data_IF_559721679391
#
_entry.id   IF_559721679391
#
_cell.length_a   1.000
_cell.length_b   1.000
_cell.length_c   1.000
_cell.angle_alpha   90.00
_cell.angle_beta   90.00
_cell.angle_gamma   90.00
#
_symmetry.space_group_name_H-M   'P 1'
#
loop_
_entity.id
_entity.type
_entity.pdbx_description
1 polymer ?
#
# COMPACT_ATOMS: atom_id res chain seq x y z
N UNK A 1 -42.28 2.63 7.40
CA UNK A 1 -41.12 3.42 7.18
C UNK A 1 -40.51 3.52 6.29
N UNK A 2 -40.38 4.99 5.39
CA UNK A 2 -40.51 5.27 4.09
C UNK A 2 -39.47 5.32 3.61
N UNK A 3 -39.11 4.45 2.32
CA UNK A 3 -37.58 4.15 1.80
C UNK A 3 -36.96 5.33 1.11
N UNK A 4 -37.95 6.84 1.29
CA UNK A 4 -37.72 8.10 1.25
C UNK A 4 -36.74 8.56 1.79
N UNK A 5 -36.69 8.04 3.34
CA UNK A 5 -36.11 8.97 4.55
C UNK A 5 -35.03 7.73 5.26
N UNK A 6 -34.55 6.98 4.48
CA UNK A 6 -33.81 5.65 4.52
C UNK A 6 -31.96 6.58 4.51
N UNK A 7 -32.05 7.35 3.36
CA UNK A 7 -30.50 7.80 3.50
C UNK A 7 -30.30 8.91 4.66
N UNK A 8 -31.05 10.01 4.83
CA UNK A 8 -30.60 10.99 5.93
C UNK A 8 -30.46 10.21 7.33
N UNK A 9 -30.09 9.27 7.81
CA UNK A 9 -29.53 8.44 8.54
C UNK A 9 -28.44 7.39 8.72
N UNK A 10 -28.06 7.58 7.38
CA UNK A 10 -26.80 6.94 6.87
C UNK A 10 -25.67 7.96 6.86
N UNK A 11 -24.36 7.48 7.97
CA UNK A 11 -22.82 7.75 7.83
C UNK A 11 -22.73 7.84 6.43
N UNK A 12 -21.81 9.24 5.73
CA UNK A 12 -21.42 9.60 4.75
C UNK A 12 -20.09 8.32 4.47
N UNK A 13 -19.94 7.71 3.09
CA UNK A 13 -19.36 6.79 2.51
C UNK A 13 -18.77 6.59 1.04
N UNK A 14 -17.97 6.20 0.67
CA UNK A 14 -17.94 6.34 -0.44
C UNK A 14 -18.34 4.77 -1.04
N UNK A 15 -19.12 3.74 -0.48
CA UNK A 15 -19.39 2.78 -0.80
C UNK A 15 -20.96 3.12 -1.70
N UNK A 16 -21.36 4.52 -1.67
CA UNK A 16 -22.46 4.99 -2.45
C UNK A 16 -22.29 5.44 -3.56
N UNK A 17 -21.06 5.43 -3.98
CA UNK A 17 -20.54 5.91 -5.24
C UNK A 17 -20.58 4.55 -6.56
N UNK A 18 -20.35 3.35 -5.49
CA UNK A 18 -20.30 2.11 -5.87
C UNK A 18 -22.06 1.52 -5.97
N UNK A 19 -22.68 1.98 -5.32
CA UNK A 19 -24.03 1.87 -5.10
C UNK A 19 -24.84 2.48 -6.35
N UNK A 20 -25.06 3.84 -6.43
CA UNK A 20 -24.62 4.40 -7.49
C UNK A 20 -24.56 4.53 -9.30
N UNK A 21 -23.88 3.09 -9.09
CA UNK A 21 -23.61 2.44 -10.37
C UNK A 21 -21.99 2.85 -10.90
N UNK A 22 -20.98 3.38 -10.18
CA UNK A 22 -19.85 3.10 -10.55
C UNK A 22 -19.20 1.60 -9.79
N UNK A 23 -18.07 0.86 -10.71
CA UNK A 23 -17.76 -0.40 -10.24
C UNK A 23 -17.02 -0.33 -9.25
N UNK A 24 -16.08 0.92 -9.17
CA UNK A 24 -15.35 0.84 -7.71
C UNK A 24 -15.31 2.61 -7.36
N UNK A 25 -15.29 2.90 -6.19
CA UNK A 25 -14.77 4.43 -5.56
C UNK A 25 -13.09 5.08 -5.96
N UNK A 26 -12.55 3.56 -5.65
CA UNK A 26 -11.09 4.12 -5.97
C UNK A 26 -10.14 2.89 -6.79
N UNK A 27 -8.85 2.61 -7.07
CA UNK A 27 -8.62 0.82 -7.29
C UNK A 27 -7.04 1.59 -6.14
N UNK A 28 -6.65 0.51 -6.35
CA UNK A 28 -5.38 -0.18 -5.53
C UNK A 28 -4.60 -1.09 -6.09
N UNK A 29 -3.42 -0.76 -6.29
CA UNK A 29 -2.67 -2.07 -7.12
C UNK A 29 -1.81 -2.58 -5.32
N UNK A 30 -2.23 -4.49 -5.50
CA UNK A 30 -1.70 -5.02 -4.24
C UNK A 30 -0.50 -5.71 -4.80
N UNK A 31 0.74 -5.59 -4.51
CA UNK A 31 1.88 -6.09 -4.47
C UNK A 31 2.30 -6.84 -3.34
N UNK A 32 1.85 -8.50 -3.82
CA UNK A 32 2.15 -9.48 -2.28
C UNK A 32 3.65 -10.23 -3.26
N UNK A 33 4.79 -9.62 -2.19
CA UNK A 33 5.55 -9.77 -2.68
C UNK A 33 5.89 -10.84 -1.10
N UNK A 34 7.21 -11.62 -1.30
CA UNK A 34 7.20 -12.57 0.83
C UNK A 34 6.45 -12.38 1.79
N UNK A 35 5.65 -12.65 1.87
CA UNK A 35 5.48 -12.38 2.86
C UNK A 35 3.15 -13.25 2.50
N UNK A 36 2.73 -12.85 1.93
CA UNK A 36 1.52 -14.02 1.67
C UNK A 36 0.38 -13.21 1.67
N UNK A 37 0.26 -12.41 2.97
CA UNK A 37 -0.78 -11.41 3.12
C UNK A 37 -1.40 -10.09 2.10
N UNK A 38 -0.89 -10.35 0.82
CA UNK A 38 -1.66 -9.83 -0.26
C UNK A 38 -3.33 -10.43 -0.83
N UNK A 39 -3.61 -11.51 -0.57
CA UNK A 39 -4.94 -12.54 -0.75
C UNK A 39 -6.03 -11.93 0.36
N UNK A 40 -5.88 -12.33 1.61
CA UNK A 40 -6.65 -11.73 2.69
C UNK A 40 -7.01 -10.47 2.45
N UNK A 41 -6.01 -9.36 2.02
CA UNK A 41 -6.26 -8.16 2.12
C UNK A 41 -7.21 -7.83 0.44
N UNK A 42 -6.57 -8.50 -0.11
CA UNK A 42 -7.13 -7.80 -1.67
C UNK A 42 -8.95 -8.35 -1.00
N UNK A 43 -9.27 -9.48 -0.58
CA UNK A 43 -10.78 -9.47 -0.58
C UNK A 43 -11.42 -9.02 0.53
N UNK A 44 -10.76 -8.37 1.72
CA UNK A 44 -11.68 -7.46 2.25
C UNK A 44 -11.53 -5.91 1.44
N UNK A 45 -10.49 -5.35 0.69
CA UNK A 45 -10.68 -4.24 0.17
C UNK A 45 -11.71 -4.29 -1.12
N UNK A 46 -11.90 -5.52 -1.44
CA UNK A 46 -12.59 -5.67 -2.79
C UNK A 46 -14.38 -5.22 -1.96
N UNK A 47 -14.36 -6.04 -0.60
CA UNK A 47 -15.97 -5.34 0.07
C UNK A 47 -15.84 -4.13 0.36
N UNK A 48 -15.35 -3.50 0.10
CA UNK A 48 -15.23 -1.50 0.35
C UNK A 48 -15.22 -0.91 -0.61
N UNK A 49 -15.41 -1.83 -1.77
CA UNK A 49 -16.08 -1.13 -2.92
C UNK A 49 -14.62 -0.39 -3.86
N UNK A 50 -13.52 -1.27 -3.00
CA UNK A 50 -12.03 -0.80 -3.78
C UNK A 50 -11.86 -1.91 -5.20
N UNK A 51 -11.61 -1.41 -6.32
CA UNK A 51 -10.77 -2.19 -7.52
C UNK A 51 -9.30 -2.67 -6.64
N UNK A 52 -9.12 -3.97 -6.96
CA UNK A 52 -7.51 -4.34 -6.42
C UNK A 52 -7.29 -4.86 -7.53
N UNK A 53 -5.98 -4.45 -7.85
CA UNK A 53 -4.63 -5.10 -8.63
C UNK A 53 -4.44 -5.57 -8.21
N UNK A 54 -4.24 -7.09 -8.21
CA UNK A 54 -3.75 -8.16 -7.43
C UNK A 54 -2.15 -8.68 -8.28
N UNK A 55 -1.10 -8.34 -7.80
CA UNK A 55 0.13 -8.20 -8.51
C UNK A 55 1.22 -8.93 -7.61
N UNK A 56 1.24 -10.75 -8.19
CA UNK A 56 2.48 -11.75 -7.60
C UNK A 56 3.56 -10.64 -7.76
N UNK A 57 4.76 -11.10 -7.13
CA UNK A 57 6.05 -10.04 -7.10
C UNK A 57 6.99 -11.58 -6.67
N UNK A 58 7.09 -12.33 -7.93
CA UNK A 58 8.26 -13.29 -7.70
C UNK A 58 9.67 -13.51 -8.15
N UNK A 59 10.15 -11.85 -8.05
CA UNK A 59 11.63 -11.94 -8.63
C UNK A 59 11.47 -10.25 -8.54
N UNK A 60 12.67 -9.16 -8.37
CA UNK A 60 13.12 -8.41 -8.39
C UNK A 60 12.60 -7.42 -10.07
N UNK A 61 12.70 -7.89 -11.32
CA UNK A 61 12.08 -7.58 -12.21
C UNK A 61 10.47 -7.37 -12.21
N UNK A 62 9.85 -8.07 -11.56
CA UNK A 62 8.48 -7.96 -11.49
C UNK A 62 8.33 -6.95 -10.42
N UNK A 63 9.09 -6.53 -9.02
CA UNK A 63 8.55 -5.59 -9.03
C UNK A 63 8.97 -4.13 -9.40
N UNK A 64 10.13 -4.14 -10.23
CA UNK A 64 10.04 -2.90 -11.26
C UNK A 64 9.06 -2.46 -12.51
N UNK A 65 8.88 -3.86 -13.07
CA UNK A 65 7.87 -3.96 -14.03
C UNK A 65 6.45 -3.09 -13.31
N UNK A 66 5.93 -3.59 -12.14
CA UNK A 66 4.74 -3.23 -12.10
C UNK A 66 4.97 -1.77 -11.25
N UNK A 67 6.11 -0.91 -11.23
CA UNK A 67 5.85 0.55 -10.70
C UNK A 67 6.81 1.15 -11.63
N UNK A 68 7.25 0.89 -12.65
CA UNK A 68 8.00 1.38 -13.65
C UNK A 68 7.48 2.39 -14.41
N UNK A 69 6.30 2.84 -14.04
CA UNK A 69 5.37 3.37 -14.86
C UNK A 69 5.46 3.35 -16.15
N UNK A 70 5.53 1.85 -17.17
CA UNK A 70 5.29 1.40 -18.08
C UNK A 70 3.87 0.84 -18.42
N UNK A 71 2.87 0.78 -17.19
CA UNK A 71 2.02 0.93 -16.87
C UNK A 71 1.24 1.66 -16.44
N UNK A 72 0.01 1.97 -16.32
CA UNK A 72 -0.62 2.91 -15.60
C UNK A 72 -0.87 2.17 -13.68
N UNK A 73 0.13 2.91 -13.23
CA UNK A 73 0.13 2.67 -11.61
C UNK A 73 -1.14 3.39 -10.53
N UNK A 74 -2.00 2.92 -9.88
CA UNK A 74 -2.97 2.74 -8.83
C UNK A 74 -2.94 4.28 -8.30
N UNK A 75 -4.12 4.81 -8.05
CA UNK A 75 -4.06 5.66 -6.89
C UNK A 75 -3.47 5.66 -5.49
N UNK A 76 -3.45 4.25 -5.35
CA UNK A 76 -2.95 3.59 -4.15
C UNK A 76 -1.78 2.31 -4.10
N UNK A 77 -0.76 1.70 -3.84
CA UNK A 77 0.39 0.81 -3.89
C UNK A 77 0.16 0.42 -2.29
N UNK A 78 0.02 -0.81 -2.20
CA UNK A 78 0.33 -1.77 -0.46
C UNK A 78 1.42 -2.37 -1.12
N UNK A 79 2.26 -2.10 -0.43
CA UNK A 79 3.43 -3.40 -0.21
C UNK A 79 3.41 -4.71 0.74
N UNK A 80 3.04 -5.76 0.35
CA UNK A 80 2.54 -6.67 1.13
C UNK A 80 3.86 -7.38 1.26
N UNK A 81 4.85 -6.83 2.17
CA UNK A 81 6.72 -7.56 2.36
C UNK A 81 6.99 -7.78 3.69
N UNK A 82 8.15 -8.40 3.48
CA UNK A 82 9.35 -7.87 4.26
C UNK A 82 10.00 -6.60 4.57
N UNK A 83 10.56 -6.37 5.85
CA UNK A 83 11.43 -5.45 5.28
C UNK A 83 12.30 -5.56 6.37
N UNK A 84 13.89 -4.81 6.16
CA UNK A 84 14.85 -4.93 6.33
C UNK A 84 15.62 -4.01 6.81
N UNK A 85 16.10 -3.42 7.82
CA UNK A 85 17.36 -2.37 7.75
C UNK A 85 16.91 -1.25 7.07
N UNK A 86 15.36 -0.68 6.85
CA UNK A 86 14.99 0.49 5.62
C UNK A 86 15.18 -0.47 3.51
N UNK A 87 14.92 -1.68 3.99
CA UNK A 87 14.54 -1.94 2.39
C UNK A 87 13.82 -2.98 2.59
N UNK A 88 13.15 -3.27 1.42
CA UNK A 88 11.80 -4.06 1.15
C UNK A 88 12.83 -5.32 0.64
N UNK A 89 12.35 -6.58 1.12
CA UNK A 89 13.16 -7.58 1.21
C UNK A 89 12.34 -8.70 -0.06
N UNK A 90 12.59 -9.26 -1.16
CA UNK A 90 12.40 -10.42 -2.21
C UNK A 90 13.30 -11.60 -2.26
N UNK A 91 12.90 -12.90 -2.30
CA UNK A 91 12.92 -14.10 -2.61
C UNK A 91 14.17 -14.05 -3.15
N UNK A 92 15.46 -14.36 -2.71
CA UNK A 92 16.77 -15.43 -3.53
C UNK A 92 15.91 -16.24 -4.17
N UNK A 93 16.77 -15.53 -5.37
CA UNK A 93 17.14 -16.47 -7.12
C UNK A 93 17.84 -17.72 -6.81
N UNK A 94 17.40 -18.26 -8.02
CA UNK A 94 18.72 -19.44 -8.73
C UNK A 94 20.04 -18.23 -9.03
N UNK A 95 21.16 -18.79 -8.96
CA UNK A 95 22.02 -17.77 -9.43
C UNK A 95 21.82 -17.60 -10.68
N UNK A 96 21.57 -18.31 -12.06
CA UNK A 96 21.01 -18.28 -13.28
C UNK A 96 19.82 -17.26 -13.47
N UNK A 97 19.48 -16.73 -12.69
CA UNK A 97 17.40 -16.15 -13.20
C UNK A 97 18.33 -14.89 -11.96
N UNK A 98 19.30 -14.97 -10.85
CA UNK A 98 19.32 -13.55 -10.12
C UNK A 98 20.83 -12.78 -10.98
N UNK A 99 21.36 -13.32 -12.18
CA UNK A 99 22.38 -12.35 -12.79
C UNK A 99 21.90 -11.72 -14.01
N UNK A 100 20.31 -11.52 -14.24
CA UNK A 100 19.49 -10.99 -15.00
C UNK A 100 18.50 -9.80 -14.57
N UNK A 101 18.26 -9.73 -13.11
CA UNK A 101 17.83 -9.25 -12.12
C UNK A 101 18.50 -7.92 -12.42
N UNK A 102 17.31 -6.69 -12.16
CA UNK A 102 17.84 -5.16 -12.04
C UNK A 102 18.83 -4.80 -10.66
N UNK A 103 18.23 -5.80 -9.42
CA UNK A 103 19.07 -5.99 -8.17
C UNK A 103 18.34 -7.17 -7.87
N UNK A 104 19.06 -7.48 -6.33
CA UNK A 104 19.16 -9.03 -6.16
C UNK A 104 18.52 -8.68 -3.84
N UNK A 105 17.75 -9.53 -3.90
CA UNK A 105 17.24 -10.24 -2.19
C UNK A 105 16.68 -8.74 -1.99
N UNK A 106 16.97 -7.43 -2.20
CA UNK A 106 16.06 -6.44 -1.36
C UNK A 106 16.08 -5.39 -2.29
N UNK A 107 15.30 -4.45 -2.23
CA UNK A 107 15.14 -3.22 -2.90
C UNK A 107 15.80 -2.31 -1.82
N UNK A 108 16.53 -1.37 -1.88
CA UNK A 108 16.77 -0.03 -0.87
C UNK A 108 16.82 1.63 -1.70
N UNK A 109 17.07 2.33 -0.82
CA UNK A 109 16.54 3.47 -1.80
C UNK A 109 17.29 3.92 -3.08
N UNK A 110 18.24 3.45 -3.00
CA UNK A 110 19.03 3.82 -4.74
C UNK A 110 17.98 2.71 -5.51
N UNK A 111 17.88 1.58 -5.39
CA UNK A 111 17.17 0.75 -6.74
C UNK A 111 15.88 1.19 -6.74
N UNK A 112 15.18 2.09 -5.70
CA UNK A 112 13.63 2.55 -5.74
C UNK A 112 13.72 3.77 -6.79
N UNK A 113 15.22 5.07 -6.46
CA UNK A 113 15.35 5.42 -6.99
C UNK A 113 15.25 5.18 -8.93
N UNK A 114 16.82 4.61 -9.10
CA UNK A 114 16.58 4.04 -10.33
C UNK A 114 15.14 3.65 -11.32
N UNK A 115 14.80 2.81 -10.50
CA UNK A 115 13.82 1.86 -11.39
C UNK A 115 12.54 2.16 -11.25
N UNK A 116 11.21 2.93 -9.87
CA UNK A 116 10.40 3.36 -9.98
C UNK A 116 10.17 4.48 -10.18
N UNK A 117 8.53 4.22 -11.12
CA UNK A 117 7.88 5.70 -11.16
C UNK A 117 6.47 5.82 -11.09
N UNK A 118 6.22 6.23 -9.55
CA UNK A 118 4.69 6.44 -8.85
C UNK A 118 4.10 7.75 -9.01
N UNK A 119 3.66 7.75 -10.14
CA UNK A 119 3.38 9.60 -10.29
C UNK A 119 1.83 9.71 -9.54
N UNK A 120 1.82 10.38 -7.88
CA UNK A 120 1.02 10.86 -7.31
C UNK A 120 0.47 9.70 -6.72
N UNK A 121 1.01 8.53 -7.22
CA UNK A 121 0.11 7.25 -6.01
C UNK A 121 0.80 7.62 -4.29
N UNK A 122 -0.42 7.29 -3.33
CA UNK A 122 0.21 6.79 -2.28
C UNK A 122 0.82 5.99 -1.82
N UNK A 123 1.81 5.26 -1.29
CA UNK A 123 2.08 4.39 -1.00
C UNK A 123 2.51 3.91 0.35
N UNK A 124 1.71 2.25 0.75
CA UNK A 124 1.64 1.71 1.89
C UNK A 124 2.63 0.76 2.08
N UNK A 125 3.24 1.10 2.97
CA UNK A 125 4.38 -0.41 3.17
C UNK A 125 4.11 -0.83 4.20
N UNK A 126 4.06 -1.81 4.48
CA UNK A 126 3.70 -2.81 5.78
C UNK A 126 4.83 -3.79 6.12
N UNK A 127 5.94 -3.74 5.66
CA UNK A 127 7.70 -4.13 5.68
C UNK A 127 8.29 -3.76 7.14
N UNK A 128 8.63 -4.74 7.88
CA UNK A 128 9.24 -3.90 9.27
C UNK A 128 11.01 -3.37 8.60
N UNK A 129 10.59 -1.70 9.49
CA UNK A 129 11.64 -0.78 9.32
C UNK A 129 11.66 -0.07 7.94
N UNK A 130 10.45 -0.36 7.33
CA UNK A 130 10.49 0.07 5.89
C UNK A 130 9.76 2.00 6.34
N UNK A 131 9.71 2.55 7.10
CA UNK A 131 9.50 3.65 8.09
C UNK A 131 10.97 4.22 7.68
N UNK A 132 12.23 3.74 7.55
CA UNK A 132 13.22 4.66 7.36
C UNK A 132 13.37 5.88 6.73
N UNK A 133 13.87 7.08 6.85
CA UNK A 133 13.78 7.93 5.79
C UNK A 133 14.21 7.81 4.95
N UNK A 134 15.17 7.62 4.46
CA UNK A 134 15.55 7.08 3.55
C UNK A 134 14.98 6.40 2.30
N UNK A 135 14.48 5.49 3.01
CA UNK A 135 13.30 4.04 1.93
C UNK A 135 12.74 5.19 1.32
N UNK A 136 11.40 6.30 2.66
CA UNK A 136 10.77 6.61 2.34
C UNK A 136 10.60 7.83 1.39
N UNK A 137 11.65 9.09 1.35
CA UNK A 137 12.42 9.68 0.16
C UNK A 137 12.25 9.33 -0.85
N UNK A 138 12.81 7.90 -0.83
CA UNK A 138 13.61 7.36 -2.59
C UNK A 138 12.10 6.76 -2.97
N UNK A 139 10.89 7.10 -2.41
CA UNK A 139 9.49 6.69 -3.18
C UNK A 139 8.59 8.05 -3.56
N UNK A 140 9.35 9.02 -2.60
CA UNK A 140 8.55 10.79 -2.90
C UNK A 140 9.27 11.05 -4.32
N UNK A 141 10.54 10.57 -4.52
CA UNK A 141 11.60 10.87 -5.36
C UNK A 141 10.87 10.64 -6.42
N UNK A 142 10.70 9.27 -6.18
CA UNK A 142 10.17 8.35 -7.72
C UNK A 142 8.66 9.01 -8.11
N UNK A 143 7.98 9.80 -7.48
CA UNK A 143 6.84 10.28 -7.89
C UNK A 143 5.60 10.13 -6.48
N UNK A 144 6.10 9.23 -5.65
CA UNK A 144 4.55 9.20 -5.05
C UNK A 144 4.25 10.32 -4.35
N UNK A 145 3.31 10.71 -3.98
CA UNK A 145 2.18 11.71 -2.99
C UNK A 145 2.55 11.46 -1.76
N UNK A 146 2.40 10.87 -1.14
CA UNK A 146 2.67 10.29 0.45
C UNK A 146 3.47 8.71 0.39
N UNK A 147 3.92 8.41 1.56
CA UNK A 147 4.40 6.93 2.06
C UNK A 147 3.78 6.73 3.46
N UNK A 148 3.73 6.06 3.08
CA UNK A 148 3.05 5.16 4.97
C UNK A 148 3.65 4.10 4.98
N UNK A 149 4.40 4.05 6.01
CA UNK A 149 4.97 2.61 6.61
C UNK A 149 5.50 2.56 8.24
N UNK A 150 5.24 1.48 8.76
CA UNK A 150 5.89 1.45 10.47
C UNK A 150 7.48 1.88 10.22
N UNK A 151 7.83 2.23 11.03
CA UNK A 151 9.08 2.64 11.69
C UNK A 151 9.40 1.80 12.80
N UNK A 152 9.12 0.51 12.99
CA UNK A 152 9.88 -0.85 13.63
C UNK A 152 9.41 -1.60 13.25
N UNK A 153 9.33 -2.85 13.45
CA UNK A 153 9.07 -4.05 13.16
C UNK A 153 7.64 -4.57 13.54
N UNK A 154 6.79 -4.81 13.25
CA UNK A 154 5.54 -4.68 13.60
C UNK A 154 5.04 -6.38 13.29
N UNK A 155 4.02 -6.69 14.44
CA UNK A 155 3.39 -8.38 13.91
C UNK A 155 2.44 -8.19 12.85
N UNK A 156 2.87 -9.54 12.22
CA UNK A 156 2.45 -9.47 10.96
C UNK A 156 0.58 -9.55 10.38
N UNK A 157 -0.35 -9.40 11.36
CA UNK A 157 -1.64 -9.33 11.88
C UNK A 157 -1.76 -7.77 11.74
N UNK A 158 -0.50 -7.10 12.83
CA UNK A 158 -1.06 -5.47 12.20
C UNK A 158 -0.53 -5.20 10.53
N UNK A 159 0.04 -6.03 10.39
CA UNK A 159 0.46 -5.79 9.00
C UNK A 159 -0.43 -5.62 7.76
N UNK A 160 -1.45 -6.45 8.16
CA UNK A 160 -2.49 -6.88 7.33
C UNK A 160 -3.53 -5.71 8.14
N UNK A 161 -3.83 -5.38 9.06
CA UNK A 161 -4.51 -4.78 9.62
C UNK A 161 -4.65 -3.21 9.30
N UNK A 162 -3.47 -2.50 9.22
CA UNK A 162 -3.21 -1.48 8.47
C UNK A 162 -3.81 -0.93 7.81
N UNK A 163 -3.29 -0.96 6.42
CA UNK A 163 -3.93 -1.55 5.34
C UNK A 163 -5.65 -0.94 5.43
N UNK A 164 -6.25 -2.04 6.06
CA UNK A 164 -7.58 -2.41 6.09
C UNK A 164 -7.86 -1.33 6.70
N UNK A 165 -7.48 -0.86 7.63
CA UNK A 165 -7.86 0.44 8.84
C UNK A 165 -8.19 1.70 7.86
N UNK A 166 -6.75 1.86 7.51
CA UNK A 166 -6.96 2.67 6.61
C UNK A 166 -7.63 2.98 5.52
N UNK A 167 -8.16 1.71 4.59
CA UNK A 167 -9.05 2.19 3.67
C UNK A 167 -10.26 2.14 3.98
N UNK A 168 -10.59 1.64 5.39
CA UNK A 168 -11.89 2.22 6.23
C UNK A 168 -12.25 3.15 6.41
N UNK A 169 -11.32 4.07 6.95
CA UNK A 169 -11.38 5.39 7.36
C UNK A 169 -11.73 6.18 5.95
N UNK A 170 -10.56 5.98 5.00
CA UNK A 170 -11.08 6.52 3.80
C UNK A 170 -12.49 5.99 2.86
N UNK A 171 -13.09 5.19 3.04
CA UNK A 171 -14.14 4.81 3.10
C UNK A 171 -15.00 5.59 3.12
N UNK A 172 -14.95 6.23 4.97
CA UNK A 172 -15.98 6.58 5.44
C UNK A 172 -15.76 8.11 5.10
N UNK A 173 -15.05 8.18 3.69
CA UNK A 173 -14.59 9.76 3.66
C UNK A 173 -13.78 10.75 4.19
N UNK A 174 -12.67 9.98 4.91
CA UNK A 174 -11.75 11.22 5.89
C UNK A 174 -10.88 11.14 4.49
N UNK A 175 -10.25 11.93 5.01
CA UNK A 175 -8.95 12.29 4.16
C UNK A 175 -7.64 11.60 4.91
N UNK A 176 -6.87 11.34 4.07
CA UNK A 176 -5.62 10.53 4.28
C UNK A 176 -4.94 10.65 5.36
N UNK A 177 -4.67 11.95 5.56
CA UNK A 177 -4.10 12.74 7.04
C UNK A 177 -5.19 12.08 8.41
N UNK A 178 -6.19 12.11 7.86
CA UNK A 178 -6.94 11.47 9.01
C UNK A 178 -7.13 10.01 10.01
N UNK A 179 -7.06 10.07 8.42
CA UNK A 179 -7.24 7.84 8.58
C UNK A 179 -5.51 7.85 9.30
N UNK A 180 -4.62 8.00 8.72
CA UNK A 180 -3.47 7.62 9.68
C UNK A 180 -3.09 8.19 11.08
N UNK A 181 -3.83 9.53 11.17
CA UNK A 181 -3.59 10.15 12.62
C UNK A 181 -4.91 9.09 13.40
N UNK A 182 -6.01 8.39 13.19
CA UNK A 182 -6.83 7.51 13.84
C UNK A 182 -6.08 5.94 14.11
N UNK A 183 -5.35 5.86 12.71
CA UNK A 183 -4.70 4.48 12.91
C UNK A 183 -3.37 4.93 14.09
N UNK A 184 -2.83 5.61 13.59
CA UNK A 184 -1.50 5.62 15.24
C UNK A 184 -2.10 5.62 16.58
N UNK A 185 -3.43 6.43 16.84
CA UNK A 185 -3.97 6.54 17.68
C UNK A 185 -5.18 5.08 18.77
N UNK A 186 -4.73 3.77 17.60
CA UNK A 186 -5.70 3.05 17.86
C UNK A 186 -5.13 2.38 19.32
N UNK A 187 -3.69 1.63 19.08
CA UNK A 187 -2.37 1.35 20.05
C UNK A 187 -1.33 1.64 19.47
N UNK A 188 -0.47 1.00 20.62
CA UNK A 188 1.36 1.24 20.77
C UNK A 188 1.96 0.70 19.05
N UNK A 189 0.77 -0.50 18.87
CA UNK A 189 1.66 -1.35 17.41
C UNK A 189 1.38 -0.29 15.92
N UNK A 190 0.02 -0.06 16.40
CA UNK A 190 0.02 0.59 15.42
C UNK A 190 0.27 2.46 15.15
N UNK A 191 0.53 2.45 15.60
CA UNK A 191 1.83 3.35 16.31
C UNK A 191 2.47 3.65 15.02
N UNK A 192 3.41 2.63 15.22
CA UNK A 192 4.23 2.99 13.92
C UNK A 192 4.36 3.03 12.95
N UNK A 193 3.24 3.15 11.78
CA UNK A 193 2.82 3.64 10.91
C UNK A 193 2.93 5.40 11.12
N UNK A 194 3.83 5.58 9.80
CA UNK A 194 4.36 6.63 10.03
C UNK A 194 4.02 7.08 8.30
N UNK A 195 3.63 8.76 7.97
CA UNK A 195 2.97 9.46 6.95
C UNK A 195 4.24 10.57 6.48
N UNK A 196 4.53 10.46 5.48
CA UNK A 196 5.55 11.55 4.98
C UNK A 196 4.95 11.79 3.60
N UNK A 197 4.98 13.13 3.11
CA UNK A 197 4.55 13.89 2.25
C UNK A 197 5.64 14.22 1.31
N UNK A 198 5.76 14.16 -0.19
CA UNK A 198 6.64 15.07 -0.81
C UNK A 198 6.14 16.67 -0.69
N UNK A 199 7.31 17.28 -0.28
CA UNK A 199 7.07 18.58 -0.39
C UNK A 199 6.69 19.50 -1.45
#
# INVERSE_FOLDING_TARGET
MDEETWPATQRPSRIREVQAGRLSWTSVDVLDLEGGDGRPLRDALESFGVQVNYLPIGQPRHFVAALDGSRTVAPYVILCCHGDEGRVLLDELAPEIAAHQPFNGSAGPEDVRAHLRLPGSVVINNGCETGDPRLADAFLDAGASAYIAPSGAPFGYASVFAPLFLFYELTEQRTLTEAVTRLRAHDGELGMWEMRHRH
#
